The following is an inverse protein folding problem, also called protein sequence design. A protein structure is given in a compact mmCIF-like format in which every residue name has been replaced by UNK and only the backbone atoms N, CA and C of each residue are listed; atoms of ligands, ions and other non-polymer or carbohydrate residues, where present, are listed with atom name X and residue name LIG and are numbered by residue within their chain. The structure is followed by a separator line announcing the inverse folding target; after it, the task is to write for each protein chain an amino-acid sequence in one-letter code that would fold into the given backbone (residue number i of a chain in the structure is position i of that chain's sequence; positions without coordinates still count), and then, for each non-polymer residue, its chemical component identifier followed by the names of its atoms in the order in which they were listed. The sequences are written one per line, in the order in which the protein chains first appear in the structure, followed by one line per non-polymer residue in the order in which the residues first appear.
data_IF_878689053865
#
_entry.id   IF_878689053865
#
_cell.length_a   1.000
_cell.length_b   1.000
_cell.length_c   1.000
_cell.angle_alpha   90.00
_cell.angle_beta   90.00
_cell.angle_gamma   90.00
#
_symmetry.space_group_name_H-M   'P 1'
#
loop_
_entity.id
_entity.type
_entity.pdbx_description
1 polymer ?
#
# COMPACT_ATOMS: atom_id res chain seq x y z
N UNK A 1 3.31 6.96 13.96
CA UNK A 1 3.04 8.10 14.53
C UNK A 1 3.10 7.51 16.17
N UNK A 2 4.11 8.07 16.89
CA UNK A 2 3.93 7.58 18.34
C UNK A 2 3.39 8.27 19.31
N UNK A 3 3.33 7.96 20.11
CA UNK A 3 2.82 8.93 21.14
C UNK A 3 3.33 9.78 21.59
N UNK A 4 4.50 9.89 21.74
CA UNK A 4 5.36 10.81 21.76
C UNK A 4 5.61 11.92 21.01
N UNK A 5 5.40 11.66 19.72
CA UNK A 5 5.32 12.75 18.82
C UNK A 5 3.66 13.14 18.62
N UNK A 6 2.78 12.56 18.94
CA UNK A 6 1.18 13.40 19.18
C UNK A 6 1.67 14.54 20.36
N UNK A 7 2.56 13.85 21.75
CA UNK A 7 2.45 14.97 22.46
C UNK A 7 3.33 16.05 22.43
N UNK A 8 4.55 15.98 21.31
CA UNK A 8 5.13 17.27 20.75
C UNK A 8 4.59 18.16 19.66
N UNK A 9 3.62 17.11 18.99
CA UNK A 9 2.76 18.05 18.12
C UNK A 9 1.81 18.90 19.14
N UNK A 10 1.07 18.30 19.93
CA UNK A 10 0.34 19.32 20.63
C UNK A 10 0.73 20.73 21.27
N UNK A 11 2.11 20.43 21.91
CA UNK A 11 2.78 21.12 22.44
C UNK A 11 3.06 22.65 21.21
N UNK A 12 3.71 22.16 20.14
CA UNK A 12 4.26 22.91 18.97
C UNK A 12 3.00 23.64 18.51
N UNK A 13 1.88 23.19 18.22
CA UNK A 13 0.41 23.48 17.41
C UNK A 13 -0.31 24.18 19.08
N UNK A 14 -0.18 23.95 19.87
CA UNK A 14 -1.38 24.33 20.84
C UNK A 14 -0.76 24.88 22.14
N UNK A 15 0.50 24.54 22.40
CA UNK A 15 1.24 25.16 23.29
C UNK A 15 1.07 23.80 24.88
N UNK A 16 0.62 23.19 24.25
CA UNK A 16 -0.10 22.12 25.51
C UNK A 16 0.53 21.15 25.79
N UNK A 17 1.72 21.18 26.83
CA UNK A 17 2.29 19.73 27.49
C UNK A 17 1.56 18.86 27.84
N UNK A 18 1.44 17.75 27.29
CA UNK A 18 0.54 16.96 27.69
C UNK A 18 1.79 15.47 27.83
N UNK A 19 1.69 14.98 29.07
CA UNK A 19 2.53 13.11 28.86
C UNK A 19 2.07 12.29 27.86
N UNK A 20 2.66 11.10 27.75
CA UNK A 20 2.11 9.99 27.22
C UNK A 20 1.24 9.38 27.68
N UNK A 21 1.13 8.99 29.40
CA UNK A 21 -0.43 8.34 29.54
C UNK A 21 -1.90 9.61 29.67
N UNK A 22 -1.41 10.86 29.77
CA UNK A 22 -2.77 11.69 29.17
C UNK A 22 -3.45 11.74 27.50
N UNK A 23 -2.21 11.49 26.66
CA UNK A 23 -2.65 11.22 25.26
C UNK A 23 -2.86 10.32 25.52
N UNK A 24 -2.93 8.85 25.70
CA UNK A 24 -3.37 7.58 25.43
C UNK A 24 -4.74 7.67 26.08
N UNK A 25 -5.29 8.17 27.39
CA UNK A 25 -6.48 8.57 27.66
C UNK A 25 -7.06 9.50 26.84
N UNK A 26 -6.54 10.19 26.09
CA UNK A 26 -7.72 11.33 25.58
C UNK A 26 -7.55 10.53 24.15
N UNK A 27 -6.85 9.96 23.25
CA UNK A 27 -7.30 9.07 22.60
C UNK A 27 -8.10 7.89 22.60
N UNK A 28 -7.94 7.11 24.02
CA UNK A 28 -9.13 6.44 24.18
C UNK A 28 -10.59 6.53 24.94
N UNK A 29 -10.83 7.96 25.20
CA UNK A 29 -12.25 9.01 25.36
C UNK A 29 -12.22 9.02 24.14
N UNK A 30 -11.58 9.71 23.45
CA UNK A 30 -12.38 10.17 21.63
C UNK A 30 -12.37 8.57 20.61
N UNK A 31 -12.05 7.48 21.56
CA UNK A 31 -12.34 5.86 20.69
C UNK A 31 -11.58 5.35 20.00
N UNK A 32 -10.17 6.40 19.50
CA UNK A 32 -9.41 6.14 18.38
C UNK A 32 -8.60 4.84 19.06
N UNK A 33 -8.37 3.80 18.13
CA UNK A 33 -7.52 2.26 18.46
C UNK A 33 -6.51 2.67 17.32
N UNK A 34 -5.19 1.82 17.75
CA UNK A 34 -4.31 1.75 17.15
C UNK A 34 -4.63 0.63 15.82
N UNK A 35 -4.62 0.48 14.61
CA UNK A 35 -5.20 -0.44 13.79
C UNK A 35 -4.53 -0.05 12.27
N UNK A 36 -4.06 -1.48 11.65
CA UNK A 36 -3.23 -1.50 10.96
C UNK A 36 -4.68 -1.62 9.54
N UNK A 37 -4.05 -0.92 8.28
CA UNK A 37 -4.74 -0.80 6.66
C UNK A 37 -5.23 -2.67 6.44
N UNK A 38 -6.44 -2.28 6.28
CA UNK A 38 -6.95 -3.94 5.88
C UNK A 38 -6.76 -3.73 4.28
N UNK A 39 -6.16 -4.90 3.45
CA UNK A 39 -5.84 -5.44 2.04
C UNK A 39 -7.56 -5.95 1.82
N UNK A 40 -8.62 -5.19 1.73
CA UNK A 40 -10.03 -6.33 2.01
C UNK A 40 -10.69 -5.58 0.63
N UNK A 41 -10.15 -4.69 -0.70
CA UNK A 41 -10.69 -4.16 -1.17
C UNK A 41 -10.31 -4.67 -2.72
N UNK A 42 -10.90 -5.32 -3.11
CA UNK A 42 -11.19 -6.38 -4.44
C UNK A 42 -11.25 -5.04 -5.39
N UNK A 43 -9.96 -5.06 -6.58
CA UNK A 43 -10.34 -3.93 -7.72
C UNK A 43 -10.98 -4.37 -9.03
N UNK A 44 -10.91 -5.72 -9.21
CA UNK A 44 -11.82 -6.42 -9.89
C UNK A 44 -11.78 -7.72 -10.17
N UNK A 45 -13.57 -8.18 -10.43
CA UNK A 45 -13.26 -9.51 -10.79
C UNK A 45 -13.11 -9.75 -12.64
N UNK A 46 -11.61 -10.43 -12.77
CA UNK A 46 -11.40 -10.45 -14.35
C UNK A 46 -11.89 -12.00 -14.63
N UNK A 47 -12.78 -12.11 -15.66
CA UNK A 47 -12.99 -12.92 -16.30
C UNK A 47 -12.47 -13.55 -17.56
N UNK A 48 -12.08 -14.55 -17.32
CA UNK A 48 -11.04 -15.56 -18.59
C UNK A 48 -9.17 -15.64 -17.93
N UNK A 49 -9.43 -15.43 -16.94
CA UNK A 49 -8.23 -15.52 -16.26
C UNK A 49 -7.03 -17.13 -16.92
N UNK A 50 -7.78 -17.76 -16.79
CA UNK A 50 -7.10 -18.70 -17.35
C UNK A 50 -6.93 -19.15 -18.68
N UNK A 51 -7.63 -18.26 -19.75
CA UNK A 51 -7.79 -18.16 -21.09
C UNK A 51 -6.19 -17.45 -20.99
N UNK A 52 -5.72 -16.74 -20.24
CA UNK A 52 -4.48 -15.76 -20.57
C UNK A 52 -3.33 -16.73 -20.21
N UNK A 53 -3.05 -17.62 -19.26
CA UNK A 53 -1.90 -18.30 -18.79
C UNK A 53 -2.11 -19.49 -20.40
N UNK A 54 -3.10 -20.35 -20.73
CA UNK A 54 -3.07 -20.75 -21.58
C UNK A 54 -2.65 -20.37 -22.96
N UNK A 55 -2.48 -19.11 -23.18
CA UNK A 55 -2.49 -18.73 -24.68
C UNK A 55 -0.80 -18.22 -24.45
N UNK A 56 -0.22 -17.88 -23.20
CA UNK A 56 1.29 -17.81 -22.52
C UNK A 56 2.01 -19.06 -22.84
N UNK A 57 1.43 -20.05 -22.71
CA UNK A 57 2.11 -21.27 -22.55
C UNK A 57 1.86 -21.80 -24.37
N UNK A 58 1.00 -21.54 -24.97
CA UNK A 58 1.01 -22.06 -26.54
C UNK A 58 2.18 -21.43 -27.24
N UNK A 59 2.19 -20.08 -27.13
CA UNK A 59 3.06 -18.95 -27.46
C UNK A 59 4.40 -19.46 -27.29
N UNK A 60 4.97 -19.87 -26.02
CA UNK A 60 5.76 -20.23 -25.27
C UNK A 60 6.29 -21.76 -25.94
N UNK A 61 5.67 -22.87 -26.27
CA UNK A 61 5.83 -23.50 -26.63
C UNK A 61 6.31 -23.25 -28.40
N UNK A 62 5.56 -22.92 -29.12
CA UNK A 62 5.57 -22.83 -30.50
C UNK A 62 7.18 -21.72 -30.75
N UNK A 63 7.50 -20.77 -29.66
CA UNK A 63 8.84 -20.00 -30.07
C UNK A 63 9.56 -20.57 -29.41
N UNK A 64 9.98 -21.83 -28.81
CA UNK A 64 11.04 -22.61 -27.92
C UNK A 64 11.69 -23.63 -29.33
N UNK A 65 9.86 -24.28 -29.99
CA UNK A 65 10.26 -25.18 -30.88
C UNK A 65 10.79 -24.93 -32.24
N UNK A 66 10.48 -23.48 -32.70
CA UNK A 66 11.29 -22.26 -33.76
C UNK A 66 12.62 -22.28 -33.43
N UNK A 67 13.15 -22.23 -32.29
CA UNK A 67 14.36 -21.58 -31.63
C UNK A 67 14.66 -20.33 -31.72
N UNK A 68 13.61 -19.90 -31.17
CA UNK A 68 13.84 -18.11 -31.46
C UNK A 68 14.40 -17.76 -29.99
N UNK A 69 14.93 -16.68 -29.72
CA UNK A 69 15.51 -16.20 -28.48
C UNK A 69 14.46 -15.87 -27.88
N UNK A 70 14.75 -16.48 -26.86
CA UNK A 70 13.87 -15.66 -25.47
C UNK A 70 14.48 -14.38 -24.65
N UNK A 71 14.01 -13.60 -24.75
CA UNK A 71 14.51 -12.20 -24.15
C UNK A 71 13.71 -12.14 -22.77
N UNK A 72 14.10 -12.27 -21.71
CA UNK A 72 13.33 -11.74 -20.26
C UNK A 72 13.67 -10.07 -20.13
N UNK A 73 12.55 -9.34 -20.19
CA UNK A 73 12.75 -7.98 -19.56
C UNK A 73 11.56 -7.75 -18.37
N UNK A 74 12.79 -7.55 -17.53
CA UNK A 74 12.40 -7.55 -15.81
C UNK A 74 12.50 -6.19 -15.75
N UNK A 75 11.17 -5.35 -15.15
CA UNK A 75 10.48 -3.73 -14.40
C UNK A 75 11.39 -3.39 -13.23
N UNK A 76 11.52 -2.74 -13.04
CA UNK A 76 12.02 -2.46 -11.36
C UNK A 76 10.43 -1.67 -11.08
N UNK A 77 10.39 -2.19 -9.94
CA UNK A 77 9.21 -1.72 -8.86
C UNK A 77 9.59 0.17 -9.00
N UNK A 78 8.18 0.57 -9.73
CA UNK A 78 8.28 2.43 -8.91
C UNK A 78 7.14 2.48 -7.79
N UNK A 79 7.17 3.07 -6.45
CA UNK A 79 6.17 3.47 -5.91
C UNK A 79 5.08 4.25 -6.47
N UNK A 80 3.65 2.96 -6.30
CA UNK A 80 2.56 3.34 -6.31
C UNK A 80 2.06 4.85 -5.34
N UNK A 81 1.33 6.03 -5.89
CA UNK A 81 0.69 6.73 -4.91
C UNK A 81 -0.05 6.55 -5.10
N UNK A 82 -0.83 6.52 -3.86
CA UNK A 82 -2.71 6.49 -3.87
C UNK A 82 -2.97 5.77 -3.13
N UNK A 83 -4.47 4.90 -2.61
CA UNK A 83 -4.74 3.91 -1.36
C UNK A 83 -4.47 2.46 -1.59
N UNK A 84 -2.92 2.45 -1.63
CA UNK A 84 -2.00 1.37 -1.34
C UNK A 84 -1.70 0.91 -0.36
N UNK A 85 -1.15 -0.52 0.28
CA UNK A 85 -1.39 -0.67 1.62
C UNK A 85 0.15 -0.50 1.30
N UNK A 86 0.25 0.55 2.61
CA UNK A 86 1.79 0.72 3.29
C UNK A 86 2.08 -0.10 4.97
N UNK A 87 3.11 0.00 4.96
CA UNK A 87 3.11 -0.76 6.40
C UNK A 87 3.39 0.24 7.69
N UNK A 88 2.53 -0.24 8.03
CA UNK A 88 2.32 0.73 9.56
C UNK A 88 1.48 0.88 10.40
N UNK A 89 1.03 1.32 11.28
CA UNK A 89 -0.04 1.30 12.62
C UNK A 89 -0.79 3.01 12.31
N UNK A 90 -1.66 2.89 12.27
CA UNK A 90 -2.68 4.35 12.55
C UNK A 90 -3.10 4.46 13.65
N UNK A 91 -2.99 5.35 14.34
CA UNK A 91 -5.03 5.81 15.34
C UNK A 91 -5.94 6.32 14.27
N UNK A 92 -6.85 5.58 14.76
CA UNK A 92 -8.13 5.98 13.74
C UNK A 92 -9.33 4.98 14.50
N UNK A 93 -10.64 5.66 13.90
CA UNK A 93 -11.91 6.07 14.55
C UNK A 93 -12.34 4.66 13.85
N UNK A 94 -12.17 4.12 12.52
CA UNK A 94 -12.51 3.23 11.54
C UNK A 94 -11.34 2.54 10.82
N UNK A 95 -11.31 1.69 10.48
CA UNK A 95 -10.20 0.83 9.49
C UNK A 95 -10.29 1.06 8.04
N UNK A 96 -9.09 2.14 7.88
CA UNK A 96 -8.77 2.45 6.74
C UNK A 96 -8.91 0.91 5.51
N UNK A 97 -9.23 0.90 4.70
CA UNK A 97 -9.71 -0.17 3.62
C UNK A 97 -8.21 0.24 2.65
N UNK A 98 -7.22 -0.69 2.27
CA UNK A 98 -6.18 -0.59 1.26
C UNK A 98 -6.84 -1.43 -0.03
N UNK A 99 -6.36 -1.11 -1.53
CA UNK A 99 -6.59 -1.99 -2.14
C UNK A 99 -5.77 -3.18 -1.85
N UNK A 100 -6.04 -4.69 -2.48
CA UNK A 100 -5.58 -6.07 -2.23
C UNK A 100 -4.53 -5.88 -2.69
N UNK A 101 -3.91 -5.13 -3.87
CA UNK A 101 -2.98 -5.52 -5.27
C UNK A 101 -2.78 -4.26 -5.55
N UNK A 102 -1.51 -4.12 -5.74
CA UNK A 102 -1.30 -2.51 -6.40
C UNK A 102 -0.94 -2.65 -7.72
N UNK A 103 -1.86 -2.35 -8.51
CA UNK A 103 -1.74 -1.74 -9.71
C UNK A 103 -1.68 -0.46 -10.46
N UNK A 104 -0.97 -0.10 -11.47
CA UNK A 104 -0.04 1.10 -11.62
C UNK A 104 -1.48 2.04 -12.00
N UNK A 105 -2.47 1.54 -12.70
CA UNK A 105 -3.49 1.92 -13.39
C UNK A 105 -4.76 2.91 -12.58
N UNK A 106 -3.98 2.09 -11.60
CA UNK A 106 -5.06 2.99 -10.01
C UNK A 106 -4.30 3.83 -8.84
N UNK A 107 -3.15 4.08 -9.58
CA UNK A 107 -2.19 5.30 -8.39
C UNK A 107 -2.85 6.36 -9.42
N UNK A 108 -2.72 7.68 -8.43
CA UNK A 108 -2.61 8.85 -8.01
C UNK A 108 -1.26 9.19 -8.93
N UNK A 109 -0.56 8.81 -8.76
CA UNK A 109 1.25 9.13 -9.30
C UNK A 109 1.83 8.12 -8.99
N UNK A 110 3.15 8.22 -9.54
CA UNK A 110 4.26 7.16 -9.41
C UNK A 110 5.53 8.15 -9.21
N UNK A 111 6.31 7.88 -8.21
CA UNK A 111 7.40 8.46 -7.07
C UNK A 111 8.48 7.64 -7.53
N UNK A 112 9.96 8.40 -8.47
CA UNK A 112 10.96 7.56 -8.82
C UNK A 112 11.98 8.24 -7.40
N UNK A 113 12.43 7.36 -6.62
CA UNK A 113 13.54 8.07 -5.94
C UNK A 113 14.63 8.28 -6.30
N UNK A 114 15.39 9.63 -6.82
CA UNK A 114 16.55 9.60 -7.53
C UNK A 114 17.43 10.15 -5.85
N UNK A 115 18.28 8.74 -5.50
CA UNK A 115 19.15 9.25 -4.25
C UNK A 115 20.40 10.21 -5.10
N UNK A 116 20.54 11.38 -4.97
CA UNK A 116 21.96 12.28 -5.22
C UNK A 116 23.40 11.64 -4.74
#
# INVERSE_FOLDING_TARGET
MTLAQIAELLDTDHGMKVSKPVVRKLLRKQHYRRRKAQKRQTMKAVKHRNEQFENIQRLKDEYEAAGNPMVSMDTKKKELLGNFYRDGHLYTLEARRAYDHDFKSFAEGVSTWSST
#
